data_IF_804293411102
#
_entry.id   IF_804293411102
#
_cell.length_a   1.000
_cell.length_b   1.000
_cell.length_c   1.000
_cell.angle_alpha   90.00
_cell.angle_beta   90.00
_cell.angle_gamma   90.00
#
_symmetry.space_group_name_H-M   'P 1'
#
loop_
_entity.id
_entity.type
_entity.pdbx_description
1 polymer ?
#
# COMPACT_ATOMS: atom_id res chain seq x y z
N UNK A 1 30.69 48.37 26.14
CA UNK A 1 30.56 47.79 24.97
C UNK A 1 30.48 46.13 25.54
N UNK A 2 31.05 45.51 26.36
CA UNK A 2 30.59 43.98 26.43
C UNK A 2 29.02 43.76 26.87
N UNK A 3 28.15 44.31 27.02
CA UNK A 3 26.53 43.77 26.67
C UNK A 3 25.83 43.55 25.59
N UNK A 4 26.72 44.11 24.34
CA UNK A 4 26.01 44.04 23.07
C UNK A 4 27.30 42.42 22.52
N UNK A 5 28.20 42.37 22.74
CA UNK A 5 28.44 40.77 22.09
C UNK A 5 28.01 39.69 22.96
N UNK A 6 27.96 39.72 24.30
CA UNK A 6 27.34 38.88 25.45
C UNK A 6 25.93 38.48 23.87
N UNK A 7 25.21 39.70 23.93
CA UNK A 7 23.47 38.74 23.26
C UNK A 7 23.73 38.55 22.10
N UNK A 8 24.23 38.72 21.39
CA UNK A 8 24.88 38.38 19.96
C UNK A 8 25.37 36.71 20.04
N UNK A 9 26.12 36.41 20.99
CA UNK A 9 26.42 34.86 21.19
C UNK A 9 25.45 34.28 22.13
N UNK A 10 24.94 34.93 22.94
CA UNK A 10 23.27 33.59 23.23
C UNK A 10 22.03 33.67 21.82
N UNK A 11 22.40 34.89 21.16
CA UNK A 11 21.18 34.76 20.11
C UNK A 11 21.59 33.75 19.14
N UNK A 12 22.94 33.45 18.94
CA UNK A 12 23.48 32.88 17.92
C UNK A 12 23.69 30.95 18.65
N UNK A 13 23.44 31.28 20.09
CA UNK A 13 23.60 29.70 20.28
C UNK A 13 22.10 29.05 20.35
N UNK A 14 21.19 30.29 20.96
CA UNK A 14 19.64 29.82 20.68
C UNK A 14 18.90 29.53 19.31
N UNK A 15 19.79 30.16 18.10
CA UNK A 15 19.13 29.99 16.72
C UNK A 15 20.05 28.30 16.08
N UNK A 16 21.32 28.05 16.70
CA UNK A 16 21.49 27.04 16.62
C UNK A 16 21.45 25.74 17.14
N UNK A 17 20.90 26.25 18.37
CA UNK A 17 20.01 24.81 19.12
C UNK A 17 18.08 24.59 18.60
N UNK A 18 18.13 25.32 17.84
CA UNK A 18 16.89 25.80 16.99
C UNK A 18 17.03 24.73 16.13
N UNK A 19 18.13 25.13 15.00
CA UNK A 19 18.71 24.03 13.63
C UNK A 19 18.62 22.98 14.33
N UNK A 20 19.28 22.55 15.23
CA UNK A 20 19.98 21.38 15.58
C UNK A 20 18.28 20.75 15.91
N UNK A 21 17.75 20.76 16.72
CA UNK A 21 16.37 20.38 16.73
C UNK A 21 15.27 20.63 16.05
N UNK A 22 15.79 21.21 14.99
CA UNK A 22 14.96 21.09 13.63
C UNK A 22 15.09 19.72 12.46
N UNK A 23 16.43 19.97 12.32
CA UNK A 23 17.22 18.71 12.06
C UNK A 23 16.82 16.84 12.56
N UNK A 24 16.98 17.07 14.16
CA UNK A 24 16.89 16.16 14.72
C UNK A 24 15.20 15.82 14.81
N UNK A 25 14.04 16.72 14.59
CA UNK A 25 12.80 16.39 14.35
C UNK A 25 12.65 15.89 13.36
N UNK A 26 13.39 16.73 12.42
CA UNK A 26 13.13 15.60 10.68
C UNK A 26 13.09 14.69 10.73
N UNK A 27 14.68 13.87 11.51
CA UNK A 27 15.05 12.11 11.41
C UNK A 27 13.55 11.61 11.84
N UNK A 28 13.33 12.34 13.09
CA UNK A 28 12.08 11.56 14.11
C UNK A 28 11.16 11.29 12.69
N UNK A 29 10.54 12.24 12.28
CA UNK A 29 9.28 12.38 11.57
C UNK A 29 9.63 11.33 10.01
N UNK A 30 10.95 10.98 9.76
CA UNK A 30 11.24 9.88 8.85
C UNK A 30 11.02 8.66 9.67
N UNK A 31 10.93 8.48 10.72
CA UNK A 31 10.89 7.50 11.94
C UNK A 31 9.41 7.16 11.69
N UNK A 32 8.70 8.14 12.50
CA UNK A 32 7.29 8.34 12.52
C UNK A 32 6.33 7.62 11.28
N UNK A 33 6.74 8.17 10.50
CA UNK A 33 5.78 7.74 9.27
C UNK A 33 5.61 6.26 8.84
N UNK A 34 6.99 5.46 8.89
CA UNK A 34 6.79 3.83 8.86
C UNK A 34 6.70 3.30 9.88
N UNK A 35 6.77 3.50 11.30
CA UNK A 35 6.58 3.43 12.75
C UNK A 35 4.81 3.07 12.44
N UNK A 36 4.42 4.42 12.51
CA UNK A 36 2.87 4.96 12.31
C UNK A 36 1.90 3.83 11.18
N UNK A 37 2.86 3.38 9.76
CA UNK A 37 2.27 2.58 9.15
C UNK A 37 2.51 0.53 9.63
N UNK A 38 3.60 0.53 10.64
CA UNK A 38 4.07 -0.77 11.40
C UNK A 38 2.49 -1.28 12.10
N UNK A 39 2.30 -0.11 13.21
CA UNK A 39 1.07 -0.03 13.77
C UNK A 39 -0.54 0.17 13.39
N UNK A 40 -0.59 0.62 12.49
CA UNK A 40 -1.69 0.77 10.98
C UNK A 40 -2.14 -1.05 11.01
N UNK A 41 -0.67 -1.60 10.49
CA UNK A 41 -0.63 -3.01 10.22
C UNK A 41 -1.14 -3.90 11.20
N UNK A 42 -0.28 -3.67 12.63
CA UNK A 42 -0.81 -4.71 13.60
C UNK A 42 -1.95 -4.37 14.03
N UNK A 43 -2.62 -3.26 13.93
CA UNK A 43 -3.95 -2.96 14.87
C UNK A 43 -5.10 -3.64 13.37
N UNK A 44 -4.72 -4.00 12.05
CA UNK A 44 -5.13 -4.50 10.90
C UNK A 44 -5.16 -6.32 11.60
N UNK A 45 -3.98 -6.76 11.67
CA UNK A 45 -3.58 -7.70 11.95
C UNK A 45 -4.29 -8.20 13.86
N UNK A 46 -4.72 -7.79 14.01
CA UNK A 46 -5.08 -7.70 15.63
C UNK A 46 -6.50 -7.65 15.21
N UNK A 47 -7.05 -6.96 14.58
CA UNK A 47 -8.97 -6.75 13.99
C UNK A 47 -8.92 -8.03 13.54
N UNK A 48 -8.28 -8.62 12.35
CA UNK A 48 -8.24 -9.46 11.54
C UNK A 48 -8.28 -11.09 12.59
N UNK A 49 -7.47 -11.43 13.58
CA UNK A 49 -7.62 -12.33 14.34
C UNK A 49 -8.68 -12.28 15.56
N UNK A 50 -9.18 -11.07 15.47
CA UNK A 50 -10.38 -11.35 17.01
C UNK A 50 -12.09 -11.49 15.41
N UNK A 51 -11.57 -11.21 14.61
CA UNK A 51 -12.70 -11.50 13.78
C UNK A 51 -12.74 -12.91 13.50
N UNK A 52 -11.64 -13.74 13.49
CA UNK A 52 -11.80 -15.09 13.29
C UNK A 52 -11.76 -15.82 14.48
N UNK A 53 -11.59 -15.06 15.64
CA UNK A 53 -11.78 -16.23 17.20
C UNK A 53 -13.41 -16.02 18.02
N UNK A 54 -13.82 -16.53 18.67
CA UNK A 54 -14.93 -16.70 19.23
C UNK A 54 -15.65 -15.14 19.79
N UNK A 55 -14.83 -13.97 19.69
CA UNK A 55 -14.93 -12.53 20.28
C UNK A 55 -16.65 -12.39 19.60
N UNK A 56 -17.02 -11.64 20.59
CA UNK A 56 -18.52 -11.02 20.00
C UNK A 56 -18.50 -9.53 20.13
N UNK A 57 -19.18 -8.70 19.14
CA UNK A 57 -19.46 -7.63 19.65
C UNK A 57 -19.70 -6.55 18.01
N UNK A 58 -20.46 -5.71 17.73
CA UNK A 58 -20.71 -4.71 16.69
C UNK A 58 -20.28 -4.25 15.42
N UNK A 59 -19.07 -4.77 16.41
CA UNK A 59 -17.49 -4.37 15.38
C UNK A 59 -17.06 -5.45 14.83
N UNK A 60 -17.17 -6.79 15.41
CA UNK A 60 -16.83 -8.16 15.02
C UNK A 60 -17.23 -8.59 14.02
N UNK A 61 -19.07 -8.41 14.08
CA UNK A 61 -20.08 -8.83 13.30
C UNK A 61 -19.91 -8.10 11.78
N UNK A 62 -19.66 -6.62 12.12
CA UNK A 62 -19.05 -5.53 10.93
C UNK A 62 -18.08 -5.81 9.86
N UNK A 63 -16.97 -6.79 10.76
CA UNK A 63 -15.92 -6.77 9.77
C UNK A 63 -16.70 -8.60 9.49
N UNK A 64 -16.65 -9.56 9.76
CA UNK A 64 -17.63 -10.44 9.06
C UNK A 64 -18.51 -10.44 8.25
N UNK A 65 -19.67 -9.56 8.23
CA UNK A 65 -20.40 -9.42 7.62
C UNK A 65 -19.72 -9.15 5.96
N UNK A 66 -18.61 -7.88 5.99
CA UNK A 66 -18.19 -7.05 5.16
C UNK A 66 -17.02 -8.01 4.41
N UNK A 67 -16.20 -9.28 5.40
CA UNK A 67 -15.57 -10.41 4.92
C UNK A 67 -17.00 -11.34 3.61
N UNK A 68 -17.84 -11.56 4.14
CA UNK A 68 -19.27 -12.30 3.63
C UNK A 68 -19.04 -11.65 2.32
N UNK A 69 -19.27 -10.24 2.00
CA UNK A 69 -19.21 -9.40 1.06
C UNK A 69 -18.62 -9.62 0.32
N UNK A 70 -17.15 -9.51 0.59
CA UNK A 70 -15.95 -9.82 -0.56
C UNK A 70 -15.83 -11.35 -0.76
N UNK A 71 -15.74 -12.08 -0.46
CA UNK A 71 -16.25 -13.29 -0.85
C UNK A 71 -17.19 -13.30 -1.50
N UNK A 72 -18.77 -13.37 -1.51
CA UNK A 72 -19.03 -13.14 -2.41
C UNK A 72 -18.87 -12.59 -3.65
N UNK A 73 -18.27 -11.22 -3.62
CA UNK A 73 -17.87 -10.78 -4.91
C UNK A 73 -16.53 -11.58 -5.51
N UNK A 74 -16.11 -12.26 -4.78
CA UNK A 74 -15.03 -12.90 -5.16
C UNK A 74 -15.23 -14.27 -6.14
N UNK A 75 -16.67 -14.95 -5.87
CA UNK A 75 -17.48 -15.86 -6.40
C UNK A 75 -17.92 -15.33 -7.74
N UNK A 76 -18.84 -14.41 -7.11
CA UNK A 76 -19.32 -13.79 -8.56
C UNK A 76 -18.15 -13.25 -9.47
N UNK A 77 -16.95 -13.26 -9.52
CA UNK A 77 -15.73 -13.24 -10.06
C UNK A 77 -15.36 -14.14 -11.08
N UNK A 78 -15.76 -15.29 -10.51
CA UNK A 78 -15.46 -16.32 -10.55
C UNK A 78 -16.71 -16.86 -11.68
N UNK A 79 -17.80 -16.59 -11.34
CA UNK A 79 -18.63 -17.20 -12.00
C UNK A 79 -18.87 -16.17 -13.19
N UNK A 80 -18.42 -15.21 -13.15
CA UNK A 80 -18.39 -13.95 -14.87
C UNK A 80 -17.55 -14.66 -15.53
N UNK A 81 -16.47 -15.22 -15.80
CA UNK A 81 -15.17 -15.97 -16.08
C UNK A 81 -16.06 -17.53 -16.73
N UNK A 82 -16.77 -17.97 -15.89
CA UNK A 82 -17.49 -19.28 -16.25
C UNK A 82 -18.88 -19.24 -17.85
N UNK A 83 -18.98 -18.02 -17.53
CA UNK A 83 -20.32 -17.30 -18.03
C UNK A 83 -19.85 -16.85 -19.52
N UNK A 84 -19.17 -16.29 -19.63
CA UNK A 84 -17.94 -15.38 -20.60
C UNK A 84 -17.68 -16.76 -21.23
N UNK A 85 -16.90 -17.42 -20.85
CA UNK A 85 -16.78 -18.99 -21.50
C UNK A 85 -17.69 -19.41 -22.12
N UNK A 86 -19.02 -19.97 -21.39
CA UNK A 86 -20.08 -20.30 -22.24
C UNK A 86 -20.46 -19.65 -23.58
N UNK A 87 -20.39 -18.27 -23.11
CA UNK A 87 -21.09 -17.33 -24.62
C UNK A 87 -20.33 -16.82 -25.44
N UNK A 88 -18.99 -17.08 -25.12
CA UNK A 88 -17.68 -17.11 -25.50
C UNK A 88 -17.84 -18.42 -27.32
N UNK A 89 -18.00 -19.69 -26.43
CA UNK A 89 -18.18 -20.78 -27.54
C UNK A 89 -19.20 -21.20 -27.90
N UNK A 90 -20.42 -20.33 -27.67
CA UNK A 90 -21.61 -20.40 -28.60
C UNK A 90 -21.87 -19.11 -29.28
N UNK A 91 -20.55 -18.01 -28.98
CA UNK A 91 -21.04 -16.82 -30.36
C UNK A 91 -20.20 -16.99 -31.52
N UNK A 92 -20.88 -16.52 -32.60
CA UNK A 92 -19.85 -16.50 -34.06
C UNK A 92 -19.28 -15.80 -33.88
N UNK A 93 -18.37 -16.05 -34.88
CA UNK A 93 -16.58 -15.59 -35.07
C UNK A 93 -16.48 -14.28 -34.70
N UNK A 94 -17.65 -13.60 -35.59
CA UNK A 94 -18.13 -12.08 -35.06
C UNK A 94 -18.44 -11.47 -34.04
N UNK A 95 -18.91 -12.18 -33.37
CA UNK A 95 -19.92 -11.44 -32.29
C UNK A 95 -18.61 -12.26 -31.00
N UNK A 96 -17.81 -13.60 -30.83
CA UNK A 96 -16.66 -12.95 -29.67
C UNK A 96 -15.96 -11.96 -29.91
N UNK A 97 -15.48 -10.98 -30.14
CA UNK A 97 -14.63 -10.03 -29.41
C UNK A 97 -15.80 -9.08 -28.54
N UNK A 98 -17.40 -8.94 -29.02
CA UNK A 98 -17.86 -8.44 -27.99
C UNK A 98 -18.38 -8.73 -26.65
N UNK A 99 -18.08 -10.47 -26.82
CA UNK A 99 -18.26 -11.07 -25.54
C UNK A 99 -16.99 -10.83 -25.03
N UNK A 100 -15.76 -10.69 -25.23
CA UNK A 100 -14.74 -10.46 -24.50
C UNK A 100 -14.56 -9.35 -23.80
N UNK A 101 -14.94 -8.25 -24.80
CA UNK A 101 -15.25 -6.53 -24.05
C UNK A 101 -15.82 -6.22 -23.17
N UNK A 102 -17.18 -7.21 -22.94
CA UNK A 102 -18.44 -7.59 -22.04
C UNK A 102 -17.86 -7.96 -21.28
N UNK A 103 -17.08 -9.04 -21.18
CA UNK A 103 -16.39 -9.43 -20.08
C UNK A 103 -15.42 -8.62 -19.38
N UNK A 104 -14.57 -8.16 -20.31
CA UNK A 104 -13.56 -7.11 -19.39
C UNK A 104 -14.16 -6.42 -18.26
N UNK A 105 -15.33 -5.14 -19.11
CA UNK A 105 -15.97 -3.99 -18.39
C UNK A 105 -16.53 -4.90 -17.40
N UNK A 106 -17.04 -6.14 -17.14
CA UNK A 106 -17.98 -6.57 -16.15
C UNK A 106 -17.01 -7.02 -14.77
N UNK A 107 -15.39 -7.72 -15.30
CA UNK A 107 -14.75 -7.90 -14.25
C UNK A 107 -13.99 -6.46 -13.96
N UNK A 108 -13.76 -5.68 -14.51
CA UNK A 108 -13.13 -4.54 -14.47
C UNK A 108 -13.83 -3.67 -12.93
N UNK A 109 -15.51 -3.34 -13.26
CA UNK A 109 -16.12 -3.17 -12.11
C UNK A 109 -16.59 -4.43 -10.93
N UNK A 110 -16.37 -5.14 -11.14
CA UNK A 110 -15.82 -6.16 -9.54
C UNK A 110 -14.79 -6.19 -9.19
N UNK A 111 -14.10 -5.84 -10.50
CA UNK A 111 -12.45 -5.71 -9.44
C UNK A 111 -12.32 -4.41 -8.31
N UNK A 112 -13.15 -3.21 -9.36
CA UNK A 112 -12.90 -1.90 -8.05
C UNK A 112 -13.88 -1.90 -7.40
N UNK A 113 -15.31 -2.88 -7.30
CA UNK A 113 -15.94 -3.21 -6.00
C UNK A 113 -15.34 -4.27 -5.13
N UNK A 114 -14.29 -4.92 -5.19
CA UNK A 114 -13.59 -5.67 -4.92
C UNK A 114 -12.76 -4.92 -3.72
N UNK A 115 -11.72 -4.32 -4.41
CA UNK A 115 -10.97 -3.33 -3.83
C UNK A 115 -11.51 -2.42 -3.02
N UNK A 116 -12.69 -1.84 -3.07
CA UNK A 116 -13.57 -1.00 -2.44
C UNK A 116 -13.87 -1.70 -0.77
N UNK A 117 -14.25 -2.98 -1.19
CA UNK A 117 -14.59 -3.65 -0.11
C UNK A 117 -13.37 -4.16 0.64
N UNK A 118 -12.34 -4.66 -0.25
CA UNK A 118 -11.28 -4.66 0.85
C UNK A 118 -11.12 -3.54 1.28
N UNK A 119 -11.00 -2.21 1.45
CA UNK A 119 -10.29 -1.05 1.61
C UNK A 119 -11.43 -0.77 2.92
N UNK A 120 -12.07 -0.99 2.80
CA UNK A 120 -13.79 -0.51 3.88
C UNK A 120 -13.61 -1.57 4.88
N UNK A 121 -12.98 -2.84 4.48
CA UNK A 121 -12.94 -4.15 5.34
C UNK A 121 -11.44 -4.09 6.40
N UNK A 122 -10.20 -3.90 5.59
CA UNK A 122 -8.70 -3.11 6.67
C UNK A 122 -9.46 -2.05 7.52
N UNK A 123 -9.66 -1.01 6.67
CA UNK A 123 -10.42 -0.12 7.61
C UNK A 123 -11.37 -0.09 8.96
N UNK A 124 -11.90 -1.33 8.93
CA UNK A 124 -12.84 -2.00 10.23
C UNK A 124 -12.43 -2.65 11.36
N UNK A 125 -11.14 -3.86 10.49
CA UNK A 125 -10.22 -4.43 11.24
C UNK A 125 -9.40 -3.22 11.72
N UNK A 126 -9.17 -2.35 11.57
CA UNK A 126 -8.05 -1.53 12.02
C UNK A 126 -8.56 -0.58 13.04
N UNK A 127 -9.80 -0.03 12.82
CA UNK A 127 -10.99 -0.13 13.84
C UNK A 127 -10.94 -0.83 15.13
N UNK A 128 -11.78 -1.58 14.69
CA UNK A 128 -11.41 -3.19 15.63
C UNK A 128 -10.51 -3.14 16.70
N UNK A 129 -9.08 -3.80 15.92
CA UNK A 129 -8.08 -3.78 16.44
C UNK A 129 -7.56 -2.74 17.79
N UNK A 130 -7.83 -1.38 17.37
CA UNK A 130 -7.46 -0.25 18.12
C UNK A 130 -8.45 -0.06 19.46
N UNK A 131 -9.88 -0.94 19.10
CA UNK A 131 -11.15 -0.56 20.18
C UNK A 131 -10.62 -1.94 21.36
N UNK A 132 -9.98 -3.13 20.76
CA UNK A 132 -9.59 -4.00 21.46
C UNK A 132 -8.06 -3.39 22.27
N UNK A 133 -6.73 -2.83 21.67
CA UNK A 133 -6.60 -2.30 22.52
C UNK A 133 -6.25 -1.12 23.18
N UNK A 134 -7.66 -0.31 23.45
CA UNK A 134 -8.36 0.32 24.14
C UNK A 134 -9.07 -0.10 25.66
N UNK A 135 -9.55 -1.11 25.45
CA UNK A 135 -10.18 -2.07 25.92
C UNK A 135 -11.49 -1.89 26.13
N UNK A 136 -11.87 -1.52 24.80
CA UNK A 136 -13.63 -1.16 24.61
C UNK A 136 -13.96 -2.57 23.53
N UNK A 137 -13.39 -3.51 23.48
CA UNK A 137 -13.36 -4.82 23.04
C UNK A 137 -13.31 -6.10 23.92
N UNK A 138 -14.57 -7.10 23.52
CA UNK A 138 -13.99 -8.32 24.37
C UNK A 138 -12.93 -8.89 23.21
N UNK A 139 -11.78 -9.47 24.21
CA UNK A 139 -10.94 -10.05 23.63
C UNK A 139 -10.79 -11.69 23.91
N UNK A 140 -10.84 -12.24 22.67
CA UNK A 140 -10.96 -13.51 23.24
C UNK A 140 -9.22 -14.02 23.92
N UNK A 141 -9.53 -15.37 24.82
CA UNK A 141 -8.15 -16.34 25.54
C UNK A 141 -7.09 -16.71 24.74
N UNK A 142 -7.42 -16.81 22.87
CA UNK A 142 -6.99 -17.85 22.45
C UNK A 142 -5.50 -17.41 21.86
N UNK A 143 -4.94 -18.10 22.03
CA UNK A 143 -3.02 -17.74 21.62
C UNK A 143 -2.40 -16.65 20.68
N UNK A 144 -3.39 -16.69 19.52
CA UNK A 144 -3.22 -16.37 18.33
C UNK A 144 -3.67 -14.77 18.50
N UNK A 145 -4.79 -14.82 19.32
CA UNK A 145 -5.23 -13.06 19.74
C UNK A 145 -4.47 -12.58 20.78
N UNK A 146 -4.06 -13.10 21.81
CA UNK A 146 -3.04 -12.81 22.46
C UNK A 146 -1.81 -12.11 21.86
N UNK A 147 -0.99 -12.71 20.69
CA UNK A 147 0.18 -12.62 20.09
C UNK A 147 -0.38 -11.26 19.29
N UNK A 148 -0.86 -11.07 18.75
CA UNK A 148 -1.71 -10.09 18.04
C UNK A 148 -1.62 -9.01 18.43
N UNK A 149 -1.70 -8.95 20.28
CA UNK A 149 -2.25 -8.06 21.05
C UNK A 149 -0.95 -7.71 21.30
N UNK A 150 0.23 -8.15 21.23
CA UNK A 150 1.49 -7.87 21.94
C UNK A 150 2.36 -7.22 21.03
N UNK A 151 2.10 -7.22 19.85
CA UNK A 151 2.76 -7.17 18.41
C UNK A 151 2.21 -5.89 18.22
N UNK A 152 0.68 -5.15 18.49
CA UNK A 152 -0.17 -4.43 18.40
C UNK A 152 0.36 -3.07 19.57
N UNK A 153 0.93 -3.64 20.82
CA UNK A 153 0.82 -3.25 21.91
C UNK A 153 2.21 -2.62 21.72
N UNK A 154 3.53 -3.39 21.22
CA UNK A 154 4.53 -2.87 20.85
C UNK A 154 4.57 -1.75 19.61
N UNK A 155 4.32 -2.11 18.85
CA UNK A 155 3.85 -1.23 17.65
C UNK A 155 3.96 0.04 18.39
N UNK A 156 2.61 -0.06 19.31
CA UNK A 156 1.80 1.28 19.42
C UNK A 156 2.63 1.85 20.76
N UNK A 157 4.01 1.44 21.36
CA UNK A 157 4.83 1.40 22.47
C UNK A 157 5.98 2.21 21.49
N UNK A 158 6.41 1.24 20.82
CA UNK A 158 7.59 2.16 19.52
C UNK A 158 6.88 3.84 19.07
N UNK A 159 5.73 3.81 18.28
CA UNK A 159 4.95 4.90 18.01
C UNK A 159 5.27 6.16 19.00
N UNK A 160 4.91 5.54 19.98
CA UNK A 160 4.52 6.62 21.23
C UNK A 160 6.04 7.09 21.57
N UNK A 161 6.89 6.02 21.64
CA UNK A 161 8.15 6.84 22.36
C UNK A 161 8.59 7.65 21.35
N UNK A 162 8.97 7.48 19.88
CA UNK A 162 9.50 8.00 18.93
C UNK A 162 8.85 9.76 19.23
N UNK A 163 6.99 9.61 19.16
CA UNK A 163 6.07 11.33 19.56
C UNK A 163 6.95 11.62 20.34
N UNK A 164 6.60 11.15 21.62
CA UNK A 164 7.34 11.52 23.01
C UNK A 164 8.73 12.14 22.85
N UNK A 165 9.31 11.86 22.54
CA UNK A 165 11.11 12.41 22.20
C UNK A 165 10.98 13.26 21.32
N UNK A 166 9.89 13.29 20.19
CA UNK A 166 9.98 14.61 19.58
C UNK A 166 9.12 15.35 19.69
N UNK A 167 8.31 15.48 20.92
CA UNK A 167 7.58 16.35 21.44
C UNK A 167 8.78 17.09 22.73
N UNK A 168 9.32 16.14 23.68
CA UNK A 168 10.08 16.87 24.58
C UNK A 168 11.47 17.51 23.74
N UNK A 169 12.07 16.94 22.73
CA UNK A 169 12.70 17.84 21.88
C UNK A 169 12.32 19.25 21.59
N UNK A 170 11.29 19.72 21.23
CA UNK A 170 11.13 20.78 20.54
C UNK A 170 9.59 21.32 21.83
N UNK A 171 9.71 21.16 23.27
CA UNK A 171 9.10 21.91 24.27
C UNK A 171 9.62 23.08 24.14
N UNK A 172 11.30 22.80 24.44
CA UNK A 172 11.72 24.21 24.94
C UNK A 172 11.50 25.35 23.90
N UNK A 173 10.94 25.35 22.46
CA UNK A 173 10.77 25.99 21.25
C UNK A 173 9.28 26.10 20.78
N UNK A 174 8.39 25.55 22.41
CA UNK A 174 6.81 26.06 22.10
C UNK A 174 6.20 25.13 21.29
N UNK A 175 6.99 24.25 20.89
CA UNK A 175 6.11 22.46 19.85
C UNK A 175 7.03 22.63 18.65
N UNK A 176 7.54 24.10 18.11
CA UNK A 176 7.74 23.70 16.40
C UNK A 176 9.01 24.12 16.70
N UNK A 177 9.76 23.69 15.76
CA UNK A 177 10.93 23.85 15.69
C UNK A 177 11.68 25.17 14.60
N UNK A 178 10.72 25.18 13.62
CA UNK A 178 10.43 26.82 12.96
C UNK A 178 10.04 27.69 13.28
N UNK A 179 10.36 29.20 12.64
CA UNK A 179 9.39 30.19 13.41
C UNK A 179 8.32 30.24 12.56
N UNK A 180 7.17 30.86 12.89
CA UNK A 180 6.18 30.94 11.84
C UNK A 180 6.10 31.67 10.38
N UNK A 181 6.93 32.23 10.46
CA UNK A 181 7.05 32.71 8.93
C UNK A 181 7.57 31.93 8.07
N UNK A 182 8.32 30.60 8.46
CA UNK A 182 8.27 29.54 7.77
C UNK A 182 7.92 28.42 7.34
N UNK A 183 6.53 28.84 7.74
CA UNK A 183 5.15 27.77 7.41
C UNK A 183 4.70 28.54 6.15
N UNK A 184 4.55 30.33 6.12
CA UNK A 184 3.87 30.60 5.15
C UNK A 184 4.70 30.80 3.99
N UNK A 185 6.32 30.76 4.33
CA UNK A 185 7.28 30.11 3.07
C UNK A 185 7.11 28.66 2.48
N UNK A 186 7.18 27.78 3.20
CA UNK A 186 6.75 26.91 2.65
C UNK A 186 5.25 26.23 1.90
N UNK A 187 4.62 26.95 2.62
CA UNK A 187 2.75 27.13 1.89
C UNK A 187 3.23 27.51 0.29
N UNK A 188 3.88 28.61 0.33
CA UNK A 188 4.22 29.43 -1.41
C UNK A 188 4.75 28.26 -2.01
N UNK A 189 5.87 28.00 -1.79
CA UNK A 189 6.83 26.55 -2.17
C UNK A 189 5.97 25.63 -2.32
N UNK A 190 5.19 25.39 -1.83
CA UNK A 190 4.02 23.69 -1.83
C UNK A 190 2.86 24.46 -2.61
N UNK A 191 2.91 25.39 -2.87
CA UNK A 191 1.64 26.06 -4.19
C UNK A 191 2.18 25.96 -5.26
N UNK A 192 3.73 26.73 -5.01
CA UNK A 192 4.46 26.54 -6.68
C UNK A 192 4.85 25.22 -7.29
N UNK A 193 5.66 24.18 -6.62
CA UNK A 193 5.63 22.93 -6.75
C UNK A 193 4.55 22.40 -7.38
N UNK A 194 3.03 22.72 -6.63
CA UNK A 194 1.75 21.82 -6.77
C UNK A 194 1.80 22.54 -8.20
N UNK A 195 1.57 23.87 -8.58
CA UNK A 195 1.32 24.26 -10.05
C UNK A 195 2.37 23.29 -10.92
N UNK A 196 4.02 23.82 -10.63
CA UNK A 196 4.75 22.59 -11.71
C UNK A 196 4.55 21.37 -11.60
N UNK A 197 3.94 20.61 -10.89
CA UNK A 197 3.80 19.00 -11.01
C UNK A 197 2.26 18.94 -11.70
N UNK A 198 1.04 20.31 -11.63
CA UNK A 198 0.07 19.94 -12.98
C UNK A 198 0.41 20.78 -13.91
N UNK A 199 1.25 20.89 -14.47
CA UNK A 199 1.71 21.51 -15.53
C UNK A 199 2.75 19.76 -15.94
N UNK A 200 3.22 19.66 -15.58
CA UNK A 200 3.89 18.22 -16.32
C UNK A 200 3.17 17.52 -15.85
N UNK A 201 2.16 16.78 -15.19
CA UNK A 201 0.93 15.97 -15.01
C UNK A 201 0.10 16.23 -16.68
N UNK A 202 -0.03 17.60 -16.71
CA UNK A 202 -0.84 17.91 -17.63
C UNK A 202 0.06 17.37 -19.71
N UNK A 203 1.58 17.63 -19.74
CA UNK A 203 2.24 17.26 -20.15
C UNK A 203 2.05 15.60 -20.87
N UNK A 204 2.22 14.80 -19.45
CA UNK A 204 2.13 13.02 -19.16
C UNK A 204 0.95 13.11 -19.79
N UNK A 205 -0.37 13.81 -19.87
CA UNK A 205 -1.28 13.10 -20.19
C UNK A 205 -1.85 13.18 -21.50
N UNK A 206 -0.93 13.67 -22.35
CA UNK A 206 -0.80 13.54 -23.71
C UNK A 206 0.31 12.01 -23.99
N UNK A 207 0.56 11.42 -23.31
CA UNK A 207 1.21 10.20 -23.20
C UNK A 207 0.24 9.05 -22.73
N UNK A 208 -0.63 9.36 -21.97
CA UNK A 208 -1.40 8.31 -21.18
C UNK A 208 -1.99 7.28 -22.29
N UNK A 209 -2.67 7.75 -23.46
CA UNK A 209 -3.24 7.06 -24.69
C UNK A 209 -2.14 5.57 -25.12
N UNK A 210 -0.67 6.42 -25.13
CA UNK A 210 0.16 5.42 -25.82
C UNK A 210 0.25 4.55 -24.81
N UNK A 211 0.58 4.85 -23.73
CA UNK A 211 0.87 4.05 -22.21
C UNK A 211 -0.22 2.96 -21.90
N UNK A 212 -1.51 3.70 -22.46
CA UNK A 212 -2.47 2.55 -22.26
C UNK A 212 -2.75 1.46 -23.58
N UNK A 213 -2.04 1.76 -24.51
CA UNK A 213 -2.27 1.09 -25.41
C UNK A 213 -1.15 -0.04 -25.32
N UNK A 214 0.30 0.51 -24.84
CA UNK A 214 1.35 -0.66 -24.62
C UNK A 214 0.36 -1.68 -23.27
N UNK A 215 0.16 -1.09 -22.71
CA UNK A 215 -0.26 -1.71 -21.47
C UNK A 215 -1.69 -2.74 -21.59
N UNK A 216 -2.34 -2.23 -22.59
CA UNK A 216 -3.14 -3.55 -23.29
C UNK A 216 -2.79 -4.51 -23.78
N UNK A 217 -1.52 -3.99 -25.19
CA UNK A 217 -1.02 -4.79 -26.08
C UNK A 217 -0.14 -6.02 -24.76
N UNK A 218 0.86 -5.47 -24.12
CA UNK A 218 1.39 -6.53 -22.89
C UNK A 218 0.49 -7.02 -21.96
N UNK A 219 -0.63 -6.71 -21.77
CA UNK A 219 -1.60 -7.42 -20.63
C UNK A 219 -2.27 -8.92 -21.87
N UNK A 220 -2.68 -8.13 -23.06
CA UNK A 220 -3.50 -9.29 -24.14
C UNK A 220 -1.86 -10.39 -24.52
N UNK A 221 -0.76 -10.05 -25.01
CA UNK A 221 0.17 -10.63 -25.17
C UNK A 221 0.46 -11.71 -23.60
N UNK A 222 0.53 -11.20 -22.54
CA UNK A 222 0.71 -11.95 -20.81
C UNK A 222 -0.43 -13.17 -21.21
N UNK A 223 -1.61 -12.12 -21.04
CA UNK A 223 -2.90 -13.35 -20.78
C UNK A 223 -2.84 -14.74 -21.83
N UNK A 224 -2.54 -14.17 -22.94
CA UNK A 224 -2.75 -15.12 -24.42
C UNK A 224 -1.62 -16.17 -25.00
N UNK A 225 -0.40 -15.66 -24.34
CA UNK A 225 0.98 -16.02 -24.69
C UNK A 225 2.00 -16.34 -23.60
N UNK A 226 1.40 -17.36 -22.59
CA UNK A 226 2.23 -18.19 -21.58
C UNK A 226 3.43 -19.04 -22.38
N UNK A 227 4.01 -18.99 -23.26
CA UNK A 227 5.14 -19.48 -23.94
C UNK A 227 6.08 -18.65 -24.45
N UNK A 228 6.78 -16.96 -24.60
CA UNK A 228 7.06 -17.02 -25.23
C UNK A 228 8.34 -15.64 -24.61
N UNK A 229 7.46 -15.22 -23.32
CA UNK A 229 8.39 -14.43 -22.76
C UNK A 229 10.08 -14.69 -22.45
N UNK A 230 10.53 -16.36 -21.85
CA UNK A 230 11.63 -16.19 -22.04
C UNK A 230 12.34 -16.59 -23.23
N UNK A 231 11.49 -16.94 -24.37
CA UNK A 231 12.31 -16.68 -25.76
C UNK A 231 12.52 -15.46 -25.72
N UNK A 232 11.83 -14.30 -25.41
CA UNK A 232 12.01 -12.94 -26.02
C UNK A 232 13.45 -12.19 -25.07
N UNK A 233 13.76 -12.26 -23.59
CA UNK A 233 14.60 -12.46 -22.52
C UNK A 233 15.83 -13.17 -23.30
N UNK A 234 15.14 -14.20 -23.83
CA UNK A 234 16.71 -14.52 -24.37
C UNK A 234 17.18 -14.30 -25.62
N UNK A 235 16.11 -13.55 -26.31
CA UNK A 235 16.78 -13.01 -27.61
C UNK A 235 17.22 -11.64 -27.67
N UNK A 236 17.15 -10.61 -26.21
CA UNK A 236 17.69 -9.65 -25.93
C UNK A 236 19.37 -9.47 -25.16
N UNK A 237 19.41 -11.23 -24.87
CA UNK A 237 20.75 -11.37 -24.09
C UNK A 237 21.21 -11.07 -22.89
N UNK A 238 19.57 -10.78 -21.91
CA UNK A 238 19.58 -10.92 -20.50
C UNK A 238 19.52 -12.52 -19.68
N UNK A 239 20.51 -13.26 -19.34
CA UNK A 239 20.38 -14.39 -18.73
C UNK A 239 21.62 -15.60 -18.57
N UNK A 240 21.89 -15.69 -18.37
CA UNK A 240 22.57 -17.48 -18.07
C UNK A 240 21.54 -18.38 -17.92
N UNK A 241 20.76 -18.62 -18.58
CA UNK A 241 20.33 -20.21 -18.51
C UNK A 241 20.90 -20.97 -17.71
N UNK A 242 19.41 -22.01 -17.35
CA UNK A 242 19.47 -23.33 -16.62
C UNK A 242 20.30 -24.48 -17.85
N UNK A 243 21.26 -25.17 -17.48
CA UNK A 243 21.69 -26.53 -18.36
C UNK A 243 20.71 -27.14 -17.87
N UNK A 244 19.31 -27.30 -19.36
CA UNK A 244 18.98 -28.86 -19.13
C UNK A 244 19.62 -29.31 -20.01
N UNK A 245 20.60 -30.13 -19.88
CA UNK A 245 21.43 -31.25 -20.60
C UNK A 245 20.82 -32.25 -21.04
N UNK A 246 20.27 -32.27 -22.50
CA UNK A 246 19.74 -33.14 -23.26
C UNK A 246 20.60 -34.53 -23.11
N UNK A 247 20.65 -35.44 -22.38
CA UNK A 247 21.35 -36.34 -22.41
C UNK A 247 21.61 -36.88 -23.73
N UNK A 248 22.13 -37.10 -24.41
CA UNK A 248 22.56 -37.81 -25.87
C UNK A 248 22.16 -39.18 -26.29
N UNK A 249 21.62 -40.01 -24.84
CA UNK A 249 21.26 -41.14 -24.79
C UNK A 249 19.17 -40.80 -25.45
N UNK A 250 18.89 -39.59 -25.40
CA UNK A 250 17.79 -39.31 -26.11
C UNK A 250 17.50 -39.07 -27.68
N UNK A 251 18.60 -38.69 -27.91
CA UNK A 251 18.92 -38.50 -29.51
C UNK A 251 19.14 -40.11 -30.24
N UNK A 252 20.04 -40.79 -29.32
CA UNK A 252 19.51 -42.28 -29.83
C UNK A 252 18.45 -43.24 -30.32
N UNK A 253 17.35 -43.04 -28.84
CA UNK A 253 16.45 -43.36 -28.97
C UNK A 253 15.17 -42.88 -30.11
N UNK A 254 15.44 -42.40 -30.95
CA UNK A 254 14.55 -41.55 -31.44
C UNK A 254 14.86 -42.13 -33.13
N UNK A 255 15.86 -42.60 -33.16
CA UNK A 255 16.67 -43.01 -34.62
C UNK A 255 16.43 -45.03 -35.22
N UNK A 256 15.33 -44.79 -34.16
CA UNK A 256 14.46 -46.35 -34.53
C UNK A 256 13.06 -46.58 -35.17
#
# INVERSE_FOLDING_TARGET
MASRAMRVSAERRGFLDRIAAAVVSWRLDWKIGPTRRRERVALRILGGALAGSAAVGRLVDEVRSRGHAEDHLRTALRASLEEDRDDFASASGRARPFVVVRGVAARAVLRDRLRAARRAREETRERLGKAALEGSANVSREAFVQDAIVRARDARARLSALVTERAALLAPFGGSAWPDWMHGAWREISALAGALLRVSCGQFVRWLPAVAALAVGWWVAATFTDSQLIVTLHSWGIGHGPRWAVSPESFEAMRV
#
